data_IF_073908491905
#
_entry.id   IF_073908491905
#
_cell.length_a   1.000
_cell.length_b   1.000
_cell.length_c   1.000
_cell.angle_alpha   90.00
_cell.angle_beta   90.00
_cell.angle_gamma   90.00
#
_symmetry.space_group_name_H-M   'P 1'
#
loop_
_entity.id
_entity.type
_entity.pdbx_description
1 polymer ?
#
# COMPACT_ATOMS: atom_id res chain seq x y z
N UNK A 1 15.09 25.64 -6.43
CA UNK A 1 14.32 25.69 -4.51
C UNK A 1 12.47 25.97 -5.27
N UNK A 2 12.33 26.75 -5.47
CA UNK A 2 11.07 26.74 -6.02
C UNK A 2 9.93 26.11 -6.60
N UNK A 3 10.97 25.34 -7.71
CA UNK A 3 10.29 23.77 -8.35
C UNK A 3 10.21 22.98 -7.36
N UNK A 4 11.37 22.75 -6.39
CA UNK A 4 11.21 21.44 -5.35
C UNK A 4 9.81 21.98 -4.24
N UNK A 5 9.81 23.20 -4.03
CA UNK A 5 8.86 23.52 -3.08
C UNK A 5 7.13 23.14 -3.67
N UNK A 6 7.20 23.33 -4.84
CA UNK A 6 5.78 23.41 -5.92
C UNK A 6 5.76 21.83 -5.90
N UNK A 7 6.39 21.04 -5.97
CA UNK A 7 6.66 19.68 -6.38
C UNK A 7 6.23 19.16 -4.67
N UNK A 8 6.62 19.51 -3.68
CA UNK A 8 6.05 19.38 -2.55
C UNK A 8 4.49 19.43 -2.43
N UNK A 9 4.15 20.94 -2.25
CA UNK A 9 2.68 21.83 -2.22
C UNK A 9 1.77 20.34 -3.50
N UNK A 10 2.14 19.96 -4.73
CA UNK A 10 1.38 19.06 -5.53
C UNK A 10 1.16 17.80 -4.78
N UNK A 11 2.30 17.43 -4.35
CA UNK A 11 2.30 16.18 -3.34
C UNK A 11 1.50 16.06 -2.10
N UNK A 12 1.56 17.13 -1.53
CA UNK A 12 0.56 17.48 -0.15
C UNK A 12 -0.72 17.31 -0.11
N UNK A 13 -1.24 18.19 -0.93
CA UNK A 13 -2.48 18.34 -2.19
C UNK A 13 -3.15 16.80 -2.37
N UNK A 14 -1.84 16.21 -3.15
CA UNK A 14 -2.40 14.62 -3.69
C UNK A 14 -2.52 13.55 -2.39
N UNK A 15 -1.56 13.68 -1.05
CA UNK A 15 -1.70 13.45 -0.09
C UNK A 15 -2.82 13.30 0.86
N UNK A 16 -3.72 14.29 0.94
CA UNK A 16 -4.75 15.18 1.32
C UNK A 16 -5.94 14.64 0.79
N UNK A 17 -6.20 14.36 -0.45
CA UNK A 17 -7.01 14.16 -1.44
C UNK A 17 -7.02 13.08 -1.41
N UNK A 18 -5.82 11.90 -1.73
CA UNK A 18 -6.14 10.30 -1.83
C UNK A 18 -6.68 9.42 -1.04
N UNK A 19 -8.02 9.21 -0.89
CA UNK A 19 -8.95 8.03 0.02
C UNK A 19 -9.26 6.87 -1.03
N UNK A 20 -8.81 5.99 -0.85
CA UNK A 20 -9.46 4.23 -1.27
C UNK A 20 -7.81 3.72 -2.01
N UNK A 21 -6.49 4.07 -1.61
CA UNK A 21 -5.09 3.21 -2.03
C UNK A 21 -4.95 3.67 -3.42
N UNK A 22 -3.85 3.10 -3.96
CA UNK A 22 -3.15 3.85 -4.41
C UNK A 22 -3.56 3.58 -5.66
N UNK A 23 -4.43 2.82 -6.16
CA UNK A 23 -4.76 3.13 -7.45
C UNK A 23 -5.40 4.29 -7.86
N UNK A 24 -6.49 4.98 -6.89
CA UNK A 24 -7.06 5.92 -6.69
C UNK A 24 -6.52 7.21 -6.89
N UNK A 25 -5.44 7.14 -6.91
CA UNK A 25 -4.10 8.27 -6.86
C UNK A 25 -4.01 8.90 -8.51
N UNK A 26 -3.99 7.67 -9.50
CA UNK A 26 -3.47 7.73 -10.75
C UNK A 26 -4.97 8.87 -11.37
N UNK A 27 -5.54 8.79 -11.84
CA UNK A 27 -6.38 9.89 -12.55
C UNK A 27 -6.18 11.79 -11.60
N UNK A 28 -5.53 11.25 -10.27
CA UNK A 28 -4.74 12.45 -10.12
C UNK A 28 -3.88 13.02 -10.53
N UNK A 29 -3.11 12.09 -10.40
CA UNK A 29 -1.63 12.25 -10.67
C UNK A 29 -1.70 12.50 -12.39
N UNK A 30 -2.78 11.81 -13.13
CA UNK A 30 -2.54 12.18 -14.72
C UNK A 30 -2.71 13.34 -14.91
N UNK A 31 -4.13 13.79 -13.99
CA UNK A 31 -4.98 15.37 -14.56
C UNK A 31 -3.73 16.36 -14.26
N UNK A 32 -3.09 15.92 -12.54
CA UNK A 32 -1.77 16.99 -12.60
C UNK A 32 -0.35 16.91 -13.43
N UNK A 33 -0.20 16.00 -13.33
CA UNK A 33 1.02 15.61 -14.65
C UNK A 33 1.65 15.38 -15.36
N UNK A 34 0.37 14.82 -16.26
CA UNK A 34 0.50 14.82 -17.61
C UNK A 34 -0.61 15.96 -18.34
N UNK A 35 -2.23 16.02 -18.00
CA UNK A 35 -2.88 16.49 -18.71
C UNK A 35 -2.71 18.26 -18.40
N UNK A 36 -2.16 19.11 -16.99
CA UNK A 36 -2.15 20.18 -16.62
C UNK A 36 -0.89 20.56 -16.65
N UNK A 37 0.13 19.69 -16.16
CA UNK A 37 1.44 20.04 -16.68
C UNK A 37 2.55 19.77 -17.63
N UNK A 38 2.26 18.94 -18.32
CA UNK A 38 2.72 17.77 -19.17
C UNK A 38 4.56 17.53 -18.67
N UNK A 39 4.68 17.29 -17.26
CA UNK A 39 5.93 16.68 -16.99
C UNK A 39 6.46 15.32 -17.19
N UNK A 40 5.15 14.56 -17.20
CA UNK A 40 5.40 13.28 -17.50
C UNK A 40 4.61 12.83 -18.80
N UNK A 41 4.43 12.04 -19.80
CA UNK A 41 3.41 10.87 -20.13
C UNK A 41 2.86 9.99 -19.65
N UNK A 42 0.96 9.83 -20.06
CA UNK A 42 0.68 8.89 -19.97
C UNK A 42 0.99 7.25 -19.64
N UNK A 43 1.79 7.09 -20.93
CA UNK A 43 2.48 5.83 -20.99
C UNK A 43 3.53 5.77 -19.26
N UNK A 44 4.47 6.82 -19.42
CA UNK A 44 5.05 7.12 -17.92
C UNK A 44 4.79 6.84 -16.76
N UNK A 45 3.69 7.32 -16.91
CA UNK A 45 2.72 6.87 -15.14
C UNK A 45 2.20 5.69 -15.01
N UNK A 46 2.04 5.32 -16.38
CA UNK A 46 1.63 3.76 -16.21
C UNK A 46 2.59 2.64 -15.75
N UNK A 47 3.88 2.81 -16.62
CA UNK A 47 5.25 2.34 -16.48
C UNK A 47 5.10 2.28 -14.56
N UNK A 48 5.44 3.71 -14.20
CA UNK A 48 5.42 4.00 -12.69
C UNK A 48 4.34 3.03 -11.60
N UNK A 49 3.52 2.88 -12.20
CA UNK A 49 1.95 2.37 -11.45
C UNK A 49 2.51 0.63 -11.44
N UNK A 50 2.96 -0.03 -12.54
CA UNK A 50 3.38 -0.83 -12.65
C UNK A 50 4.78 -1.32 -12.11
N UNK A 51 5.69 -0.86 -12.31
CA UNK A 51 6.65 -1.11 -11.19
C UNK A 51 6.20 -0.96 -10.02
N UNK A 52 5.53 0.60 -9.37
CA UNK A 52 5.09 0.38 -8.00
C UNK A 52 4.26 -0.80 -7.38
N UNK A 53 3.67 -1.55 -7.85
CA UNK A 53 2.95 -2.54 -7.93
C UNK A 53 3.91 -3.63 -7.57
N UNK A 54 5.22 -3.49 -7.80
CA UNK A 54 6.29 -4.46 -7.80
C UNK A 54 7.09 -4.56 -6.74
N UNK A 55 6.82 -3.32 -6.35
CA UNK A 55 8.21 -2.54 -5.33
C UNK A 55 7.31 -2.90 -4.14
N UNK A 56 8.05 -3.40 -2.90
CA UNK A 56 7.50 -3.35 -1.79
C UNK A 56 7.26 -1.81 -0.75
N UNK A 57 5.97 -2.01 -0.77
CA UNK A 57 5.70 -0.58 0.20
C UNK A 57 4.14 -0.49 -0.48
N UNK A 58 4.15 0.79 -0.21
CA UNK A 58 2.19 1.36 -0.63
C UNK A 58 2.94 2.52 -1.59
N UNK A 59 1.94 1.51 -2.87
CA UNK A 59 1.84 1.84 -3.99
C UNK A 59 2.17 3.57 -4.33
N UNK A 60 0.79 4.34 -3.80
CA UNK A 60 1.13 5.68 -3.79
C UNK A 60 2.49 6.47 -3.70
N UNK A 61 3.23 5.59 -2.36
CA UNK A 61 4.58 6.36 -1.94
C UNK A 61 5.25 6.17 -3.03
N UNK A 62 5.76 4.95 -3.75
CA UNK A 62 6.80 4.40 -4.34
C UNK A 62 6.08 4.97 -5.71
N UNK A 63 5.38 5.35 -6.19
CA UNK A 63 4.59 5.87 -7.59
C UNK A 63 4.80 7.47 -7.19
N UNK A 64 4.56 8.22 -6.55
CA UNK A 64 5.37 9.47 -5.65
C UNK A 64 6.70 9.61 -5.88
N UNK A 65 7.32 8.68 -5.05
CA UNK A 65 8.56 8.85 -5.36
C UNK A 65 9.04 8.81 -6.99
N UNK A 66 8.55 8.23 -8.15
CA UNK A 66 9.15 7.95 -9.40
C UNK A 66 9.07 8.90 -10.08
N UNK A 67 7.57 9.62 -9.94
CA UNK A 67 7.17 11.13 -10.49
C UNK A 67 7.87 12.10 -10.41
N UNK A 68 8.71 12.18 -8.79
CA UNK A 68 8.90 13.04 -7.89
C UNK A 68 10.66 13.38 -8.33
N UNK A 69 11.40 11.52 -8.73
CA UNK A 69 12.39 11.08 -9.13
C UNK A 69 12.61 11.77 -10.83
N UNK A 70 11.50 11.70 -11.78
CA UNK A 70 11.50 11.44 -13.03
C UNK A 70 11.60 13.63 -12.99
N UNK A 71 10.67 14.03 -12.41
CA UNK A 71 10.30 15.99 -12.68
C UNK A 71 12.15 16.39 -11.94
N UNK A 72 12.66 15.91 -11.00
CA UNK A 72 13.59 16.58 -10.23
C UNK A 72 14.95 15.94 -9.82
N UNK A 73 15.00 14.51 -10.14
CA UNK A 73 16.21 13.74 -9.17
C UNK A 73 15.65 13.30 -8.18
N UNK A 74 16.75 12.78 -8.01
CA UNK A 74 16.70 12.29 -6.62
C UNK A 74 15.92 13.07 -5.22
N UNK A 75 16.46 13.91 -5.36
CA UNK A 75 15.91 15.24 -4.39
C UNK A 75 14.26 15.81 -4.84
N UNK A 76 13.95 15.23 -6.24
CA UNK A 76 12.50 15.38 -6.58
C UNK A 76 11.86 14.16 -5.78
N UNK A 77 12.44 12.95 -6.04
CA UNK A 77 11.72 11.92 -5.34
C UNK A 77 11.36 12.26 -3.94
N UNK A 78 12.64 12.43 -2.98
CA UNK A 78 12.24 12.68 -1.92
C UNK A 78 11.36 13.72 -1.40
N UNK A 79 11.45 14.65 -1.49
CA UNK A 79 10.08 15.75 -1.61
C UNK A 79 8.95 15.15 -1.81
N UNK A 80 8.58 14.74 -2.99
CA UNK A 80 7.69 14.39 -3.72
C UNK A 80 7.05 13.14 -2.73
N UNK A 81 7.37 12.66 -1.86
CA UNK A 81 7.23 11.21 -1.23
C UNK A 81 6.66 11.93 0.54
N UNK A 82 8.08 12.68 0.74
CA UNK A 82 7.60 13.92 2.14
C UNK A 82 5.91 14.53 2.10
N UNK A 83 6.08 15.04 0.57
CA UNK A 83 4.59 15.75 0.44
C UNK A 83 3.79 15.07 0.48
N UNK A 84 3.33 14.12 0.02
CA UNK A 84 2.25 13.32 -0.01
C UNK A 84 2.31 12.42 1.52
N UNK A 85 3.10 12.18 2.43
CA UNK A 85 2.67 11.45 3.45
C UNK A 85 2.56 12.46 4.86
N UNK A 86 3.33 13.66 4.29
CA UNK A 86 2.72 14.85 5.63
C UNK A 86 1.82 15.17 6.03
N UNK A 87 1.01 15.26 4.93
CA UNK A 87 -0.95 15.57 5.03
C UNK A 87 -1.70 14.33 6.14
N UNK A 88 -1.40 12.90 5.83
CA UNK A 88 -1.98 12.22 6.57
C UNK A 88 -1.47 11.92 7.90
N UNK A 89 0.31 12.25 7.90
CA UNK A 89 0.84 12.32 9.67
C UNK A 89 -0.25 13.45 10.14
N UNK A 90 -0.05 14.60 9.66
CA UNK A 90 -0.87 15.61 10.28
C UNK A 90 -1.88 15.09 10.71
N UNK A 91 -2.53 14.47 9.91
CA UNK A 91 -4.30 14.40 10.26
C UNK A 91 -4.36 13.89 11.14
N UNK A 92 -3.52 12.69 11.36
CA UNK A 92 -3.65 11.49 12.25
C UNK A 92 -2.98 12.39 13.70
N UNK A 93 -1.71 13.25 13.70
CA UNK A 93 -1.34 13.04 14.85
C UNK A 93 -2.66 14.20 14.91
N UNK A 94 -3.08 14.85 14.80
CA UNK A 94 -4.15 15.89 15.21
C UNK A 94 -5.48 14.57 15.94
N UNK A 95 -5.89 13.96 15.22
CA UNK A 95 -6.79 12.94 15.24
C UNK A 95 -6.44 12.15 16.95
N UNK A 96 -5.25 11.94 16.90
CA UNK A 96 -4.67 10.73 17.97
C UNK A 96 -4.99 12.29 19.23
N UNK A 97 -4.24 13.19 19.06
CA UNK A 97 -4.20 14.01 20.27
C UNK A 97 -5.37 14.55 20.63
N UNK A 98 -6.46 14.65 19.78
CA UNK A 98 -7.81 15.00 20.34
C UNK A 98 -8.77 13.60 20.64
N UNK A 99 -8.21 12.53 20.53
CA UNK A 99 -8.74 11.39 20.84
C UNK A 99 -8.41 10.92 21.82
N UNK A 100 -7.60 11.40 22.45
CA UNK A 100 -6.29 10.85 23.75
C UNK A 100 -7.32 11.82 25.08
N UNK A 101 -8.18 12.93 24.62
CA UNK A 101 -9.17 13.69 25.63
C UNK A 101 -10.51 13.05 25.76
N UNK A 102 -11.04 12.11 24.46
CA UNK A 102 -12.18 12.21 24.55
C UNK A 102 -12.62 10.82 24.49
N UNK A 103 -11.24 9.63 24.32
CA UNK A 103 -11.22 8.31 24.45
C UNK A 103 -11.88 7.35 25.29
N UNK A 104 -12.64 8.17 26.55
CA UNK A 104 -13.12 7.40 27.28
C UNK A 104 -14.95 7.94 27.71
N UNK A 105 -14.73 8.58 26.22
CA UNK A 105 -16.57 8.80 26.47
C UNK A 105 -17.58 7.81 25.39
N UNK A 106 -18.83 7.16 25.91
CA UNK A 106 -19.53 6.13 25.58
C UNK A 106 -19.44 6.38 23.97
N UNK A 107 -19.84 7.23 23.44
CA UNK A 107 -19.98 7.60 22.12
C UNK A 107 -18.77 7.56 20.95
N UNK A 108 -17.63 7.82 21.74
CA UNK A 108 -16.17 7.70 21.17
C UNK A 108 -16.33 6.10 20.58
N UNK A 109 -16.11 5.33 21.98
CA UNK A 109 -16.05 3.90 21.91
C UNK A 109 -17.43 3.29 21.04
N UNK A 110 -18.86 3.94 21.02
CA UNK A 110 -19.32 2.96 20.29
C UNK A 110 -19.34 3.28 18.19
N UNK A 111 -18.43 4.74 18.35
CA UNK A 111 -18.11 5.27 16.65
C UNK A 111 -16.82 4.21 16.82
N UNK A 112 -15.79 3.84 17.49
CA UNK A 112 -14.98 3.15 17.07
C UNK A 112 -15.43 1.68 17.16
N UNK A 113 -16.14 1.18 18.12
CA UNK A 113 -17.36 -0.33 17.43
C UNK A 113 -17.39 -0.51 16.34
N UNK A 114 -18.06 0.79 15.95
CA UNK A 114 -18.59 0.74 14.24
C UNK A 114 -17.45 0.94 13.00
N UNK A 115 -16.54 1.68 13.17
CA UNK A 115 -15.68 1.87 12.54
C UNK A 115 -14.78 0.15 12.44
N UNK A 116 -14.41 -0.53 13.71
CA UNK A 116 -13.81 -2.13 13.61
C UNK A 116 -14.58 -2.99 12.78
N UNK A 117 -15.94 -2.78 12.86
CA UNK A 117 -16.69 -3.79 12.16
C UNK A 117 -16.48 -3.43 10.41
N UNK A 118 -16.50 -2.07 10.20
CA UNK A 118 -16.19 -1.58 8.65
C UNK A 118 -15.40 -2.69 8.15
N UNK A 119 -13.89 -2.18 9.24
CA UNK A 119 -12.39 -2.42 9.02
C UNK A 119 -12.63 -4.12 8.85
N UNK A 120 -13.10 -5.11 9.56
CA UNK A 120 -13.26 -6.64 9.18
C UNK A 120 -13.73 -6.48 7.93
N UNK A 121 -15.36 -6.36 7.43
CA UNK A 121 -15.88 -6.57 6.32
C UNK A 121 -14.98 -6.14 5.23
N UNK A 122 -13.90 -4.54 5.16
CA UNK A 122 -13.14 -4.18 3.76
C UNK A 122 -12.36 -5.65 3.84
N UNK A 123 -11.49 -5.98 5.07
CA UNK A 123 -10.24 -7.34 5.12
C UNK A 123 -11.54 -8.40 4.45
N UNK A 124 -12.50 -8.60 4.88
CA UNK A 124 -13.07 -10.10 3.99
C UNK A 124 -13.30 -9.85 2.75
N UNK A 125 -13.85 -8.92 2.21
CA UNK A 125 -14.08 -8.61 0.93
C UNK A 125 -12.54 -8.66 0.20
N UNK A 126 -11.41 -8.06 0.51
CA UNK A 126 -10.11 -7.80 0.35
C UNK A 126 -9.83 -9.38 0.16
N UNK A 127 -9.73 -10.11 1.38
CA UNK A 127 -9.37 -11.67 1.28
C UNK A 127 -10.36 -12.10 0.17
N UNK A 128 -12.04 -12.08 0.08
CA UNK A 128 -12.47 -12.74 -1.34
C UNK A 128 -12.14 -12.29 -2.98
N UNK A 129 -12.04 -11.27 -2.98
CA UNK A 129 -10.76 -10.84 -3.98
C UNK A 129 -10.00 -11.53 -4.76
N UNK A 130 -8.97 -11.52 -3.75
CA UNK A 130 -7.45 -11.71 -3.63
C UNK A 130 -7.57 -13.78 -4.31
N UNK A 131 -8.50 -14.07 -3.56
CA UNK A 131 -8.88 -15.34 -3.29
C UNK A 131 -9.02 -16.46 -4.47
N UNK A 132 -10.21 -15.30 -5.44
CA UNK A 132 -10.48 -16.27 -6.98
C UNK A 132 -8.91 -16.00 -7.87
N UNK A 133 -8.46 -14.84 -7.26
CA UNK A 133 -7.07 -14.93 -8.18
C UNK A 133 -5.87 -15.54 -8.02
N UNK A 134 -5.39 -16.05 -6.74
CA UNK A 134 -4.43 -16.61 -6.13
C UNK A 134 -4.63 -18.43 -5.61
N UNK A 135 -6.23 -18.71 -5.22
CA UNK A 135 -6.00 -19.99 -5.07
C UNK A 135 -6.93 -20.48 -6.50
N UNK A 136 -5.83 -21.36 -7.35
CA UNK A 136 -6.16 -21.37 -8.68
C UNK A 136 -6.24 -23.38 -8.37
N UNK A 137 -5.39 -23.60 -7.67
CA UNK A 137 -4.58 -25.14 -7.54
C UNK A 137 -4.73 -25.43 -6.29
N UNK A 138 -5.18 -26.99 -6.19
CA UNK A 138 -5.06 -27.79 -4.75
C UNK A 138 -2.94 -27.27 -4.43
N UNK A 139 -2.13 -26.87 -4.80
CA UNK A 139 -0.91 -26.62 -4.64
C UNK A 139 -1.29 -25.06 -3.82
N UNK A 140 -2.04 -24.63 -4.04
CA UNK A 140 -1.53 -23.31 -3.79
C UNK A 140 -2.54 -23.06 -2.88
N UNK A 141 -3.77 -24.08 -2.88
CA UNK A 141 -4.67 -24.16 -1.58
C UNK A 141 -3.86 -24.52 -0.25
N UNK A 142 -2.99 -25.73 -0.32
CA UNK A 142 -1.95 -26.38 0.79
C UNK A 142 -1.30 -25.36 1.22
N UNK A 143 -0.65 -24.41 -0.09
CA UNK A 143 0.17 -23.62 0.40
C UNK A 143 -0.11 -22.41 1.49
N UNK A 144 -1.52 -21.84 1.37
CA UNK A 144 -2.26 -20.86 1.75
C UNK A 144 -2.96 -21.65 3.17
N UNK A 145 -3.05 -22.58 3.09
CA UNK A 145 -3.85 -23.43 4.36
C UNK A 145 -2.78 -23.28 5.65
N UNK A 146 -1.45 -23.76 5.18
CA UNK A 146 -0.05 -24.19 5.69
C UNK A 146 0.29 -22.82 6.50
N UNK A 147 0.31 -21.58 5.46
CA UNK A 147 1.28 -20.29 5.99
C UNK A 147 -0.19 -19.60 6.88
N UNK A 148 -1.26 -19.83 6.66
CA UNK A 148 -2.62 -19.69 7.67
C UNK A 148 -2.32 -20.02 8.83
N UNK A 149 -2.23 -21.53 8.72
CA UNK A 149 -1.86 -22.03 10.43
C UNK A 149 -0.77 -21.44 11.02
N UNK A 150 0.52 -21.40 10.03
CA UNK A 150 1.45 -21.07 10.37
C UNK A 150 1.44 -19.51 10.81
N UNK A 151 0.96 -18.37 10.60
CA UNK A 151 0.29 -17.09 11.28
C UNK A 151 -0.35 -17.15 11.73
N UNK A 152 -1.44 -18.22 11.88
CA UNK A 152 -2.04 -18.30 13.41
C UNK A 152 -1.75 -18.60 14.65
N UNK A 153 -0.89 -19.60 14.17
CA UNK A 153 0.06 -20.16 15.19
C UNK A 153 1.14 -19.31 16.03
N UNK A 154 1.57 -18.29 15.18
CA UNK A 154 2.55 -17.68 15.23
C UNK A 154 2.92 -16.64 16.79
N UNK A 155 1.59 -16.31 17.60
CA UNK A 155 1.49 -15.83 18.98
C UNK A 155 1.75 -17.04 19.64
N UNK A 156 1.72 -18.11 19.10
CA UNK A 156 1.94 -19.69 20.32
C UNK A 156 3.36 -19.93 20.13
N UNK A 157 3.67 -20.01 19.34
CA UNK A 157 5.62 -20.17 18.69
C UNK A 157 6.59 -19.56 19.45
N UNK A 158 7.42 -20.39 19.79
CA UNK A 158 8.53 -19.74 20.61
C UNK A 158 9.61 -18.97 19.78
N UNK A 159 9.22 -18.93 18.62
CA UNK A 159 10.09 -18.33 17.75
C UNK A 159 9.18 -17.27 16.63
N UNK A 160 9.45 -16.18 16.75
CA UNK A 160 8.58 -15.19 16.09
C UNK A 160 8.81 -15.42 14.28
N UNK A 161 8.32 -16.00 13.68
CA UNK A 161 8.38 -16.01 12.50
C UNK A 161 8.20 -15.01 11.44
N UNK A 162 8.94 -13.96 10.59
CA UNK A 162 8.59 -12.57 10.71
C UNK A 162 7.77 -12.95 9.18
N UNK A 163 6.98 -11.79 8.56
CA UNK A 163 6.06 -11.88 7.70
C UNK A 163 6.82 -11.93 5.91
N UNK A 164 8.31 -11.68 6.27
CA UNK A 164 9.01 -11.55 4.94
C UNK A 164 10.08 -13.08 5.33
N UNK A 165 10.09 -13.63 6.38
CA UNK A 165 10.48 -15.34 5.90
C UNK A 165 8.97 -16.15 5.13
N UNK A 166 8.24 -15.78 5.72
CA UNK A 166 6.85 -16.41 5.18
C UNK A 166 6.94 -16.13 3.66
N UNK A 167 6.90 -14.79 3.31
CA UNK A 167 7.04 -14.90 1.79
C UNK A 167 8.24 -15.29 0.88
N UNK A 168 9.57 -15.15 1.78
CA UNK A 168 10.42 -16.38 1.12
C UNK A 168 10.41 -17.36 0.89
N UNK A 169 10.29 -18.26 1.84
CA UNK A 169 9.47 -19.57 1.96
C UNK A 169 8.59 -20.15 1.13
N UNK A 170 7.47 -19.32 0.86
CA UNK A 170 6.80 -19.65 -0.10
C UNK A 170 6.95 -19.15 -1.34
N UNK A 171 7.83 -18.59 -2.23
CA UNK A 171 8.45 -18.07 -2.96
C UNK A 171 9.42 -19.11 -3.78
N UNK A 172 10.27 -19.67 -2.66
CA UNK A 172 11.17 -20.90 -3.01
C UNK A 172 10.72 -22.14 -3.42
N UNK A 173 9.26 -21.97 -2.43
CA UNK A 173 8.61 -23.45 -2.68
C UNK A 173 7.49 -23.39 -4.14
N UNK A 174 6.99 -22.07 -4.58
CA UNK A 174 6.52 -21.67 -5.94
C UNK A 174 7.59 -21.80 -6.93
N UNK A 175 8.46 -21.60 -6.26
CA UNK A 175 9.75 -21.75 -7.93
C UNK A 175 10.36 -23.33 -8.03
N UNK A 176 10.34 -23.69 -6.92
CA UNK A 176 10.41 -25.24 -7.07
C UNK A 176 9.50 -26.19 -7.62
N UNK A 177 8.18 -25.99 -7.19
CA UNK A 177 7.14 -26.69 -7.90
C UNK A 177 7.25 -26.70 -8.88
N UNK A 178 7.14 -25.17 -9.72
CA UNK A 178 6.83 -24.98 -11.36
C UNK A 178 8.08 -25.37 -12.02
N UNK A 179 9.21 -25.51 -11.49
CA UNK A 179 10.61 -26.38 -12.29
C UNK A 179 10.11 -27.73 -12.38
N UNK A 180 9.34 -28.29 -10.98
CA UNK A 180 9.28 -29.98 -11.57
C UNK A 180 7.98 -29.89 -12.40
N UNK A 181 7.21 -28.75 -12.66
CA UNK A 181 5.71 -28.85 -14.09
C UNK A 181 7.00 -29.12 -15.65
N UNK A 182 7.67 -28.41 -15.65
CA UNK A 182 8.55 -28.05 -16.98
C UNK A 182 9.43 -28.88 -17.68
N UNK A 183 9.59 -30.11 -16.51
CA UNK A 183 10.14 -31.33 -16.65
C UNK A 183 9.74 -32.55 -17.27
N UNK A 184 8.70 -32.16 -17.21
CA UNK A 184 7.43 -33.10 -17.77
C UNK A 184 6.27 -32.63 -18.69
#
# INVERSE_FOLDING_TARGET
MKELIELYLIFLKLGSVTFGGGLAMFPLLRREFVETRGWITEAELTDYYAVGQCTPGIIAVNVATFVGNKCKGAAGGVIATLGFITAPIIVLTVITAFLRSFADYPIVKDAFAGIRVCVCVLIVNAVRRLWKNSVIDAPSLILFAVVFALSAASPYLPVRVGPAAIVAASLCFGILWNRGKRTK
#
